data_IF_207214826074
#
_entry.id   IF_207214826074
#
_cell.length_a   1.000
_cell.length_b   1.000
_cell.length_c   1.000
_cell.angle_alpha   90.00
_cell.angle_beta   90.00
_cell.angle_gamma   90.00
#
_symmetry.space_group_name_H-M   'P 1'
#
loop_
_entity.id
_entity.type
_entity.pdbx_description
1 polymer ?
#
# COMPACT_ATOMS: atom_id res chain seq x y z
N UNK A 1 -26.28 23.88 -1.03
CA UNK A 1 -27.30 23.46 -0.44
C UNK A 1 -26.93 23.37 0.96
N UNK A 2 -27.66 24.24 1.70
CA UNK A 2 -27.13 24.16 3.38
C UNK A 2 -27.73 23.01 4.41
N UNK A 3 -27.31 22.00 5.06
CA UNK A 3 -27.84 20.89 6.04
C UNK A 3 -27.21 21.41 7.25
N UNK A 4 -28.70 21.05 7.94
CA UNK A 4 -28.27 21.41 9.62
C UNK A 4 -27.37 20.01 10.59
N UNK A 5 -26.86 20.48 11.53
CA UNK A 5 -25.57 19.67 11.45
C UNK A 5 -26.92 19.01 13.32
N UNK A 6 -26.61 18.17 13.13
CA UNK A 6 -27.68 17.57 14.67
C UNK A 6 -26.25 18.21 15.74
N UNK A 7 -27.46 18.13 17.48
CA UNK A 7 -26.60 19.01 18.20
C UNK A 7 -26.48 20.41 18.12
N UNK A 8 -25.88 21.68 17.05
CA UNK A 8 -26.02 22.58 16.56
C UNK A 8 -26.41 23.33 15.92
N UNK A 9 -27.54 24.23 16.73
CA UNK A 9 -28.50 25.15 16.28
C UNK A 9 -28.44 26.21 15.71
N UNK A 10 -26.65 26.31 15.37
CA UNK A 10 -26.48 27.71 14.53
C UNK A 10 -25.17 27.32 13.40
N UNK A 11 -24.77 26.13 13.56
CA UNK A 11 -23.50 25.61 11.99
C UNK A 11 -25.16 25.17 11.22
N UNK A 12 -24.44 25.34 9.98
CA UNK A 12 -25.04 24.60 8.65
C UNK A 12 -23.56 24.07 8.00
N UNK A 13 -23.91 22.96 7.07
CA UNK A 13 -22.58 22.13 6.51
C UNK A 13 -23.19 22.38 5.36
N UNK A 14 -21.99 23.32 4.45
CA UNK A 14 -22.15 23.96 3.03
C UNK A 14 -22.13 22.43 2.51
N UNK A 15 -23.23 21.93 1.59
CA UNK A 15 -23.06 20.90 0.76
C UNK A 15 -23.42 21.43 -0.81
N UNK A 16 -22.01 21.36 -1.26
CA UNK A 16 -21.74 22.05 -2.62
C UNK A 16 -22.70 21.27 -3.70
N UNK A 17 -23.74 21.53 -4.57
CA UNK A 17 -24.27 21.15 -5.73
C UNK A 17 -23.48 20.36 -6.73
N UNK A 18 -22.40 20.61 -6.66
CA UNK A 18 -21.32 19.73 -7.60
C UNK A 18 -19.95 19.17 -6.74
N UNK A 19 -20.18 17.90 -5.89
CA UNK A 19 -19.02 17.38 -5.31
C UNK A 19 -17.83 17.77 -6.37
N UNK A 20 -16.91 18.16 -5.89
CA UNK A 20 -16.09 17.87 -6.95
C UNK A 20 -15.08 16.58 -6.79
N UNK A 21 -15.53 15.46 -7.72
CA UNK A 21 -14.89 14.23 -8.13
C UNK A 21 -13.66 14.28 -8.54
N UNK A 22 -12.56 14.01 -7.72
CA UNK A 22 -11.24 13.65 -8.18
C UNK A 22 -11.02 12.11 -8.87
N UNK A 23 -11.80 12.17 -9.54
CA UNK A 23 -11.78 10.74 -10.49
C UNK A 23 -10.80 10.89 -11.61
N UNK A 24 -9.65 11.22 -11.20
CA UNK A 24 -8.59 10.90 -12.33
C UNK A 24 -8.64 9.43 -12.59
N UNK A 25 -9.41 9.36 -14.08
CA UNK A 25 -8.45 7.86 -14.28
C UNK A 25 -7.48 7.64 -14.17
N UNK A 26 -7.09 6.39 -14.33
CA UNK A 26 -5.37 5.87 -14.27
C UNK A 26 -5.02 5.77 -16.29
N UNK A 27 -4.01 6.74 -16.67
CA UNK A 27 -3.82 6.10 -17.42
C UNK A 27 -3.66 5.23 -18.32
N UNK A 28 -2.98 4.46 -19.36
CA UNK A 28 -2.62 3.01 -19.73
C UNK A 28 -0.87 2.85 -19.32
N UNK A 29 -0.58 3.60 -19.33
CA UNK A 29 1.00 3.78 -18.67
C UNK A 29 0.86 3.40 -17.20
N UNK A 30 0.12 3.82 -16.44
CA UNK A 30 0.19 3.75 -14.68
C UNK A 30 -0.34 2.21 -14.81
N UNK A 31 -1.53 2.13 -15.63
CA UNK A 31 -2.16 0.64 -15.63
C UNK A 31 -1.24 -0.53 -15.87
N UNK A 32 -0.07 -0.27 -17.41
CA UNK A 32 0.83 -1.25 -17.13
C UNK A 32 1.83 -1.66 -15.96
N UNK A 33 2.38 0.22 -15.34
CA UNK A 33 3.05 0.26 -14.60
C UNK A 33 2.95 -1.16 -13.13
N UNK A 34 1.48 -0.63 -12.96
CA UNK A 34 0.55 -1.56 -12.01
C UNK A 34 0.93 -3.11 -11.60
N UNK A 35 0.40 -3.26 -12.98
CA UNK A 35 0.73 -4.79 -13.17
C UNK A 35 1.68 -5.09 -13.62
N UNK A 36 3.06 -4.48 -13.90
CA UNK A 36 4.25 -4.80 -14.21
C UNK A 36 4.96 -4.81 -12.32
N UNK A 37 4.26 -4.33 -11.51
CA UNK A 37 4.68 -4.62 -9.84
C UNK A 37 4.27 -5.34 -8.95
N UNK A 38 2.83 -5.76 -9.60
CA UNK A 38 1.55 -5.88 -8.45
C UNK A 38 2.71 -7.33 -7.68
N UNK A 39 2.91 -8.26 -8.27
CA UNK A 39 3.22 -9.64 -7.77
C UNK A 39 4.76 -9.72 -7.08
N UNK A 40 5.55 -8.57 -7.10
CA UNK A 40 6.76 -8.02 -6.42
C UNK A 40 5.91 -7.24 -4.99
N UNK A 41 5.21 -6.59 -5.27
CA UNK A 41 4.58 -6.20 -4.32
C UNK A 41 3.56 -6.90 -2.98
N UNK A 42 3.07 -7.68 -3.66
CA UNK A 42 2.31 -8.73 -2.94
C UNK A 42 3.29 -9.55 -2.28
N UNK A 43 4.28 -10.01 -3.15
CA UNK A 43 5.12 -11.05 -2.19
C UNK A 43 5.93 -10.29 -1.59
N UNK A 44 6.07 -9.45 -1.18
CA UNK A 44 6.73 -8.48 0.26
C UNK A 44 5.77 -8.34 1.14
N UNK A 45 4.33 -8.07 0.51
CA UNK A 45 2.96 -8.09 1.75
C UNK A 45 2.80 -9.29 2.25
N UNK A 46 3.33 -10.48 1.92
CA UNK A 46 2.78 -12.10 2.15
C UNK A 46 4.23 -12.38 3.18
N UNK A 47 5.28 -11.46 2.73
CA UNK A 47 6.58 -11.58 3.83
C UNK A 47 6.21 -11.14 5.01
N UNK A 48 5.55 -9.81 5.31
CA UNK A 48 5.08 -8.52 5.94
C UNK A 48 4.05 -9.84 7.29
N UNK A 49 3.44 -10.14 6.23
CA UNK A 49 2.08 -10.90 7.59
C UNK A 49 2.68 -12.34 7.72
N UNK A 50 3.60 -12.64 7.33
CA UNK A 50 3.89 -14.26 7.64
C UNK A 50 3.88 -15.62 6.83
N UNK A 51 2.95 -15.44 5.64
CA UNK A 51 3.06 -16.08 4.63
C UNK A 51 4.11 -16.78 4.06
N UNK A 52 5.08 -16.05 3.80
CA UNK A 52 6.26 -16.55 3.35
C UNK A 52 7.72 -16.07 4.29
N UNK A 53 8.76 -17.05 4.38
CA UNK A 53 9.68 -16.45 5.37
C UNK A 53 10.87 -15.02 4.62
N UNK A 54 11.43 -14.75 5.48
CA UNK A 54 11.98 -13.68 5.00
C UNK A 54 13.31 -13.72 3.64
N UNK A 55 13.80 -15.11 3.83
CA UNK A 55 15.16 -15.39 3.32
C UNK A 55 14.12 -15.63 2.19
N UNK A 56 13.28 -15.40 2.04
CA UNK A 56 12.46 -15.69 0.42
C UNK A 56 12.97 -14.20 -0.71
N UNK A 57 13.36 -12.97 0.26
CA UNK A 57 13.58 -11.62 -0.03
C UNK A 57 15.12 -11.75 -0.83
N UNK A 58 15.84 -12.92 -0.57
CA UNK A 58 17.33 -12.73 -1.01
C UNK A 58 16.72 -13.29 -3.06
N UNK A 59 16.34 -12.02 -3.28
CA UNK A 59 16.80 -12.20 -4.36
C UNK A 59 17.45 -11.16 -5.77
N UNK A 60 17.77 -10.61 -6.71
CA UNK A 60 18.59 -9.50 -7.28
C UNK A 60 17.35 -8.41 -7.55
N UNK A 61 15.86 -8.98 -7.63
CA UNK A 61 14.54 -8.37 -7.68
C UNK A 61 14.30 -7.46 -6.37
N UNK A 62 14.96 -7.56 -5.15
CA UNK A 62 14.60 -6.82 -4.34
C UNK A 62 15.83 -6.29 -3.29
N UNK A 63 15.90 -4.99 -3.49
CA UNK A 63 16.91 -4.13 -2.95
C UNK A 63 17.15 -4.53 -1.20
N UNK A 64 18.60 -4.68 -0.44
CA UNK A 64 18.82 -5.07 0.97
C UNK A 64 17.97 -4.06 1.79
N UNK A 65 17.53 -2.92 1.38
CA UNK A 65 16.75 -1.74 2.11
C UNK A 65 15.43 -2.36 2.15
N UNK A 66 14.51 -3.17 1.25
CA UNK A 66 13.83 -3.62 1.98
C UNK A 66 14.08 -5.20 2.73
N UNK A 67 14.34 -5.63 2.79
CA UNK A 67 14.62 -6.96 3.69
C UNK A 67 15.06 -6.44 5.04
N UNK A 68 16.00 -5.22 5.32
CA UNK A 68 16.06 -4.63 6.79
C UNK A 68 14.76 -4.08 7.20
N UNK A 69 14.01 -3.41 6.14
CA UNK A 69 12.76 -2.89 7.14
C UNK A 69 11.94 -3.99 7.30
N UNK A 70 11.61 -4.91 6.30
CA UNK A 70 11.10 -5.95 6.53
C UNK A 70 10.83 -7.02 7.58
N UNK A 71 12.31 -7.31 7.60
CA UNK A 71 13.08 -7.91 8.79
C UNK A 71 12.73 -7.35 9.77
N UNK A 72 13.13 -6.28 9.87
CA UNK A 72 12.51 -5.07 11.37
C UNK A 72 11.00 -5.63 11.99
N UNK A 73 10.33 -5.53 10.45
CA UNK A 73 8.74 -5.55 10.59
C UNK A 73 8.17 -6.57 11.11
N UNK A 74 8.31 -7.79 10.47
CA UNK A 74 8.31 -8.99 11.14
C UNK A 74 8.80 -9.47 12.49
N UNK A 75 10.01 -8.83 12.76
CA UNK A 75 10.44 -9.05 14.24
C UNK A 75 9.37 -7.97 15.32
N UNK A 76 8.72 -7.07 14.91
CA UNK A 76 8.18 -6.46 16.02
C UNK A 76 6.60 -7.23 16.12
N UNK A 77 6.24 -7.68 15.23
CA UNK A 77 4.67 -8.75 15.31
C UNK A 77 4.51 -9.11 16.52
N UNK A 78 3.59 -9.47 17.53
CA UNK A 78 3.52 -10.33 18.34
C UNK A 78 3.79 -11.88 18.33
N UNK A 79 3.76 -12.40 17.39
CA UNK A 79 3.79 -13.76 17.42
C UNK A 79 4.49 -13.55 15.84
N UNK A 80 5.77 -13.76 15.61
CA UNK A 80 6.75 -13.69 14.39
C UNK A 80 6.40 -14.95 13.37
N UNK A 81 5.46 -15.82 14.15
CA UNK A 81 5.40 -17.48 13.14
C UNK A 81 4.17 -17.30 13.05
N UNK A 82 3.23 -16.46 13.52
CA UNK A 82 1.92 -16.31 12.86
C UNK A 82 1.70 -15.65 11.70
N UNK A 83 0.81 -16.49 10.83
CA UNK A 83 -0.29 -15.45 9.51
C UNK A 83 -0.79 -14.60 10.08
N UNK A 84 -0.88 -13.35 9.74
CA UNK A 84 -1.72 -12.11 9.30
C UNK A 84 -3.06 -12.63 8.62
N UNK A 85 -4.03 -12.41 8.78
CA UNK A 85 -4.80 -12.42 7.76
C UNK A 85 -4.31 -10.84 6.27
N UNK A 86 -4.03 -11.29 5.12
CA UNK A 86 -3.58 -10.22 4.27
C UNK A 86 -4.86 -9.99 3.68
N UNK A 87 -4.87 -8.57 3.13
CA UNK A 87 -5.86 -7.95 1.93
C UNK A 87 -5.14 -6.52 1.64
N UNK A 88 -4.79 -6.75 0.37
CA UNK A 88 -4.27 -5.63 -0.40
C UNK A 88 -5.51 -4.77 -0.95
N UNK A 89 -5.50 -3.49 -0.49
CA UNK A 89 -6.92 -2.86 -0.49
C UNK A 89 -6.88 -1.72 -1.97
N UNK A 90 -5.45 -1.35 -2.30
CA UNK A 90 -5.14 -0.49 -3.14
C UNK A 90 -3.51 -0.28 -3.98
N UNK A 91 -3.27 -0.72 -5.03
CA UNK A 91 -1.84 -0.39 -5.72
C UNK A 91 -2.23 0.53 -6.87
N UNK A 92 -1.14 1.73 -6.80
CA UNK A 92 -1.10 2.65 -7.64
C UNK A 92 0.39 3.07 -7.92
N UNK A 93 0.78 2.78 -9.39
CA UNK A 93 2.27 2.76 -9.93
C UNK A 93 2.48 3.94 -11.04
N UNK A 94 3.29 4.83 -10.88
CA UNK A 94 3.51 5.57 -12.22
C UNK A 94 4.54 5.42 -12.72
N UNK A 95 4.97 5.43 -13.88
CA UNK A 95 5.59 5.32 -14.89
C UNK A 95 7.15 5.38 -14.89
N UNK A 96 7.39 6.20 -13.57
CA UNK A 96 8.71 7.13 -13.28
C UNK A 96 9.31 5.31 -12.43
N UNK A 97 8.28 4.19 -12.07
CA UNK A 97 8.97 3.48 -11.11
C UNK A 97 8.29 3.84 -9.93
N UNK A 98 7.67 4.97 -9.40
CA UNK A 98 6.93 5.79 -8.33
C UNK A 98 5.71 4.47 -7.63
N UNK A 99 5.80 4.03 -6.60
CA UNK A 99 4.42 3.44 -6.38
C UNK A 99 3.74 3.49 -4.75
N UNK A 100 2.83 3.31 -4.80
CA UNK A 100 2.20 3.46 -3.30
C UNK A 100 0.95 2.87 -3.16
N UNK A 101 0.40 2.65 -2.21
CA UNK A 101 -1.19 1.62 -1.83
C UNK A 101 -1.41 1.53 -0.20
N UNK A 102 -2.32 0.41 -0.06
CA UNK A 102 -3.14 0.43 1.05
C UNK A 102 -3.13 -1.31 1.34
N UNK A 103 -2.42 -1.88 2.08
CA UNK A 103 -2.96 -3.16 2.46
C UNK A 103 -3.28 -3.04 4.15
N UNK A 104 -4.58 -4.28 4.07
CA UNK A 104 -4.39 -4.86 5.74
C UNK A 104 -4.24 -5.53 6.61
N UNK A 105 -3.33 -6.32 6.92
CA UNK A 105 -2.76 -6.86 7.90
C UNK A 105 -2.87 -7.11 9.30
N UNK A 106 -3.44 -8.28 9.56
CA UNK A 106 -4.05 -8.92 10.37
C UNK A 106 -5.30 -8.02 10.91
N UNK A 107 -5.94 -6.93 11.98
CA UNK A 107 -6.82 -6.15 11.96
C UNK A 107 -6.46 -4.52 11.46
N UNK A 108 -5.11 -4.63 11.73
CA UNK A 108 -4.75 -2.85 10.89
C UNK A 108 -5.02 -2.72 9.56
N UNK A 109 -4.94 -1.50 9.04
CA UNK A 109 -4.61 -1.09 7.36
C UNK A 109 -2.81 -0.38 7.62
N UNK A 110 -2.61 -0.66 6.76
CA UNK A 110 -1.05 0.07 6.71
C UNK A 110 -1.04 0.63 5.23
N UNK A 111 -0.40 1.79 4.92
CA UNK A 111 0.22 2.43 3.91
C UNK A 111 1.26 1.74 3.67
N UNK A 112 1.63 2.07 2.39
CA UNK A 112 2.98 1.29 1.63
C UNK A 112 3.30 2.77 0.45
N UNK A 113 4.75 2.58 0.52
CA UNK A 113 4.94 2.78 -0.43
C UNK A 113 6.47 3.07 -1.06
N UNK A 114 7.05 3.22 -2.05
CA UNK A 114 8.68 2.95 -2.99
C UNK A 114 8.31 3.12 -4.26
N UNK A 115 9.86 2.66 -4.87
CA UNK A 115 10.39 2.63 -5.92
C UNK A 115 10.66 1.44 -6.78
N UNK A 116 10.76 1.17 -7.87
CA UNK A 116 10.64 -0.16 -8.53
C UNK A 116 11.43 0.42 -9.63
N UNK A 117 12.04 -0.94 -10.77
CA UNK A 117 12.82 -0.36 -12.05
C UNK A 117 11.76 -1.89 -12.94
N UNK A 118 12.34 -1.97 -13.90
CA UNK A 118 11.76 -2.84 -14.73
C UNK A 118 12.30 -4.29 -14.32
N UNK A 119 13.62 -4.31 -13.29
CA UNK A 119 14.14 -5.66 -13.04
C UNK A 119 13.64 -6.01 -11.38
N UNK A 120 12.91 -4.77 -10.47
CA UNK A 120 12.66 -5.11 -9.33
C UNK A 120 12.42 -3.96 -9.12
N UNK A 121 12.13 -4.33 -7.54
CA UNK A 121 11.56 -3.06 -6.04
C UNK A 121 13.13 -2.75 -5.61
N UNK A 122 12.95 -1.47 -5.50
CA UNK A 122 14.56 -0.73 -5.40
C UNK A 122 14.21 0.27 -3.65
N UNK A 123 13.40 0.23 -3.53
CA UNK A 123 12.54 0.14 -2.55
C UNK A 123 11.40 0.09 -1.66
N UNK A 124 11.03 -0.25 -0.31
CA UNK A 124 9.69 -0.38 -0.02
C UNK A 124 9.68 -0.31 1.24
N UNK A 125 8.76 1.20 1.54
CA UNK A 125 7.97 0.84 3.10
C UNK A 125 6.75 0.87 3.34
N UNK A 126 6.73 -0.21 4.69
CA UNK A 126 5.38 -0.18 4.74
C UNK A 126 5.15 0.91 6.17
N UNK A 127 4.15 1.78 6.28
CA UNK A 127 3.98 2.79 7.33
C UNK A 127 2.80 1.93 8.79
#
# INVERSE_FOLDING_TARGET
>A
MYEPIPGYSHLKLYIAPHRIHYGRLPTTAEVAAQHHIQAWVVFILEVAAGYRPIAHLNSPRFSDSIRLHIGSWVHRRKSPYDTDALRLTSLHARPNGEYFGSAVIGTQRHAFTGSATDQGLRSFRLL
#
